data_IF_685357365253
#
_entry.id   IF_685357365253
#
_cell.length_a   1.000
_cell.length_b   1.000
_cell.length_c   1.000
_cell.angle_alpha   90.00
_cell.angle_beta   90.00
_cell.angle_gamma   90.00
#
_symmetry.space_group_name_H-M   'P 1'
#
loop_
_entity.id
_entity.type
_entity.pdbx_description
1 polymer ?
#
# COMPACT_ATOMS: atom_id res chain seq x y z
N UNK A 1 24.12 1.25 -24.35
CA UNK A 1 23.61 -0.46 -24.87
C UNK A 1 22.85 0.07 -26.00
N UNK A 2 23.41 -0.48 -27.51
CA UNK A 2 22.26 -0.15 -28.60
C UNK A 2 21.89 -1.22 -28.32
N UNK A 3 20.37 -0.87 -29.01
CA UNK A 3 19.14 -1.76 -29.14
C UNK A 3 19.48 -2.35 -30.37
N UNK A 4 19.78 -3.62 -30.13
CA UNK A 4 19.97 -4.32 -31.67
C UNK A 4 18.54 -4.39 -32.08
N UNK A 5 18.21 -4.04 -33.34
CA UNK A 5 17.25 -3.85 -33.97
C UNK A 5 17.06 -5.37 -35.02
N UNK A 6 16.08 -6.09 -34.34
CA UNK A 6 16.27 -7.26 -35.58
C UNK A 6 15.74 -6.97 -36.79
N UNK A 7 16.27 -7.13 -37.70
CA UNK A 7 15.37 -7.58 -39.27
C UNK A 7 14.14 -7.95 -39.66
N UNK A 8 13.48 -7.09 -40.38
CA UNK A 8 11.98 -8.08 -40.83
C UNK A 8 12.45 -9.27 -41.32
N UNK A 9 13.20 -9.52 -41.82
CA UNK A 9 13.57 -11.39 -42.11
C UNK A 9 14.00 -11.84 -41.12
N UNK A 10 14.52 -11.48 -40.20
CA UNK A 10 14.60 -12.24 -38.30
C UNK A 10 13.16 -12.95 -38.19
N UNK A 11 12.49 -12.15 -37.91
CA UNK A 11 11.29 -11.72 -37.53
C UNK A 11 10.58 -12.95 -38.60
N UNK A 12 10.66 -12.82 -39.50
CA UNK A 12 9.35 -13.81 -40.13
C UNK A 12 10.05 -14.82 -39.77
N UNK A 13 11.32 -15.37 -39.99
CA UNK A 13 12.38 -17.07 -39.74
C UNK A 13 11.41 -17.24 -38.62
N UNK A 14 11.66 -16.46 -37.28
CA UNK A 14 11.15 -17.06 -35.92
C UNK A 14 9.46 -17.22 -36.12
N UNK A 15 8.66 -16.52 -36.59
CA UNK A 15 7.52 -16.88 -36.61
C UNK A 15 6.92 -17.91 -37.57
N UNK A 16 7.84 -18.07 -38.58
CA UNK A 16 7.52 -19.49 -39.10
C UNK A 16 7.86 -20.51 -39.01
N UNK A 17 9.62 -20.65 -38.26
CA UNK A 17 10.08 -21.50 -36.69
C UNK A 17 8.83 -21.96 -36.13
N UNK A 18 8.36 -20.99 -34.98
CA UNK A 18 7.00 -20.88 -34.32
C UNK A 18 6.06 -21.98 -34.78
N UNK A 19 5.45 -21.08 -35.55
CA UNK A 19 4.26 -22.21 -36.54
C UNK A 19 4.48 -22.92 -37.15
N UNK A 20 5.49 -23.71 -37.54
CA UNK A 20 6.39 -25.33 -37.74
C UNK A 20 6.18 -25.78 -36.98
N UNK A 21 6.71 -25.35 -35.63
CA UNK A 21 6.76 -25.79 -34.49
C UNK A 21 5.51 -26.51 -33.43
N UNK A 22 4.48 -25.23 -33.63
CA UNK A 22 3.35 -26.00 -33.13
C UNK A 22 2.42 -26.74 -33.75
N UNK A 23 2.90 -26.75 -35.66
CA UNK A 23 2.06 -28.07 -36.48
C UNK A 23 3.01 -29.58 -35.84
N UNK A 24 4.09 -29.42 -35.57
CA UNK A 24 4.54 -30.51 -34.94
C UNK A 24 4.09 -31.16 -33.79
N UNK A 25 3.74 -30.52 -32.77
CA UNK A 25 3.40 -30.74 -31.92
C UNK A 25 2.26 -29.57 -31.15
N UNK A 26 0.89 -29.98 -31.31
CA UNK A 26 -0.18 -29.43 -30.79
C UNK A 26 -0.46 -28.95 -29.45
N UNK A 27 -0.11 -30.27 -28.52
CA UNK A 27 -0.38 -30.36 -26.93
C UNK A 27 0.40 -29.17 -26.98
N UNK A 28 1.70 -28.76 -27.07
CA UNK A 28 2.94 -27.69 -26.95
C UNK A 28 2.64 -26.79 -27.59
N UNK A 29 1.24 -26.61 -28.28
CA UNK A 29 1.91 -25.45 -29.67
C UNK A 29 2.30 -23.45 -28.36
N UNK A 30 3.11 -22.75 -29.39
CA UNK A 30 2.90 -21.48 -28.14
C UNK A 30 2.18 -20.73 -28.68
N UNK A 31 0.99 -20.39 -28.57
CA UNK A 31 0.06 -18.70 -29.22
C UNK A 31 1.01 -18.06 -30.58
N UNK A 32 0.34 -17.96 -31.34
CA UNK A 32 -0.04 -17.51 -33.02
C UNK A 32 0.40 -15.49 -32.76
N UNK A 33 1.32 -15.15 -32.69
CA UNK A 33 2.08 -14.07 -32.50
C UNK A 33 0.87 -12.56 -32.27
N UNK A 34 -0.44 -12.87 -33.45
CA UNK A 34 -1.65 -12.35 -33.54
C UNK A 34 -2.35 -12.82 -32.56
N UNK A 35 -2.46 -13.90 -32.00
CA UNK A 35 -3.39 -14.38 -30.73
C UNK A 35 -2.69 -13.88 -29.37
N UNK A 36 -1.12 -13.63 -29.13
CA UNK A 36 -0.74 -12.95 -28.08
C UNK A 36 -1.21 -11.85 -28.23
N UNK A 37 -1.29 -11.10 -29.11
CA UNK A 37 -1.38 -9.65 -29.02
C UNK A 37 -2.98 -9.39 -28.94
N UNK A 38 -4.22 -10.23 -29.63
CA UNK A 38 -5.39 -10.17 -29.00
C UNK A 38 -5.53 -10.41 -27.56
N UNK A 39 -4.90 -11.22 -26.76
CA UNK A 39 -4.82 -11.52 -25.42
C UNK A 39 -4.38 -10.73 -24.94
N UNK A 40 -3.60 -10.13 -25.08
CA UNK A 40 -2.86 -8.45 -24.15
C UNK A 40 -3.97 -8.17 -24.20
N UNK A 41 -4.44 -7.66 -25.71
CA UNK A 41 -5.95 -6.66 -25.75
C UNK A 41 -6.85 -6.69 -24.76
N UNK A 42 -7.45 -7.89 -24.70
CA UNK A 42 -8.03 -8.68 -23.74
C UNK A 42 -7.67 -8.15 -22.20
N UNK A 43 -6.73 -8.57 -21.87
CA UNK A 43 -6.38 -8.50 -20.55
C UNK A 43 -6.00 -6.68 -20.49
N UNK A 44 -5.80 -6.10 -21.03
CA UNK A 44 -5.77 -5.00 -20.81
C UNK A 44 -6.86 -3.85 -20.50
N UNK A 45 -8.04 -4.82 -21.35
CA UNK A 45 -9.82 -4.42 -21.45
C UNK A 45 -9.77 -5.24 -19.82
N UNK A 46 -9.43 -6.02 -19.43
CA UNK A 46 -10.32 -6.74 -18.50
C UNK A 46 -9.82 -6.22 -17.21
N UNK A 47 -8.76 -5.60 -16.85
CA UNK A 47 -7.72 -4.99 -16.12
C UNK A 47 -7.75 -3.67 -15.75
N UNK A 48 -8.35 -2.94 -17.32
CA UNK A 48 -7.99 -1.69 -16.98
C UNK A 48 -6.48 -0.98 -17.13
N UNK A 49 -5.54 -1.78 -17.40
CA UNK A 49 -4.06 -1.82 -17.69
C UNK A 49 -3.41 -0.49 -18.72
N UNK A 50 -2.44 0.21 -18.37
CA UNK A 50 -1.90 1.46 -19.06
C UNK A 50 -1.53 0.28 -20.42
N UNK A 51 -1.78 1.22 -21.36
CA UNK A 51 -1.23 0.48 -23.23
C UNK A 51 0.49 0.18 -22.88
N UNK A 52 1.30 0.64 -22.15
CA UNK A 52 2.71 0.58 -22.00
C UNK A 52 3.20 -0.67 -21.40
N UNK A 53 1.80 -1.23 -20.85
CA UNK A 53 1.90 -2.22 -20.03
C UNK A 53 2.80 -4.10 -20.29
N UNK A 54 4.16 -4.27 -19.72
CA UNK A 54 4.54 -5.69 -19.92
C UNK A 54 3.97 -6.71 -19.09
N UNK A 55 3.77 -7.85 -19.55
CA UNK A 55 2.74 -8.88 -19.14
C UNK A 55 4.20 -9.96 -18.99
N UNK A 56 3.91 -10.59 -18.22
CA UNK A 56 4.47 -11.37 -17.47
C UNK A 56 3.79 -12.98 -16.90
N UNK A 57 3.77 -14.10 -17.54
CA UNK A 57 2.78 -14.89 -16.72
C UNK A 57 3.93 -15.65 -16.04
N UNK A 58 3.46 -16.60 -14.91
CA UNK A 58 4.09 -17.04 -13.91
C UNK A 58 3.23 -18.32 -13.44
N UNK A 59 4.06 -19.54 -13.41
CA UNK A 59 3.58 -20.79 -12.68
C UNK A 59 3.46 -20.68 -11.27
N UNK A 60 2.51 -21.01 -10.16
CA UNK A 60 2.46 -21.15 -9.33
C UNK A 60 3.54 -22.36 -8.80
N UNK A 61 4.47 -22.83 -7.62
CA UNK A 61 5.27 -23.37 -7.62
C UNK A 61 6.54 -23.32 -8.44
N UNK A 62 6.73 -22.62 -9.39
CA UNK A 62 7.75 -22.48 -9.91
C UNK A 62 9.05 -22.71 -9.29
N UNK A 63 9.94 -23.39 -9.35
CA UNK A 63 11.20 -24.31 -8.99
C UNK A 63 11.85 -23.71 -8.12
N UNK A 64 12.12 -23.63 -6.82
CA UNK A 64 12.55 -22.86 -5.87
C UNK A 64 13.98 -22.85 -6.01
N UNK A 65 14.70 -23.93 -6.77
CA UNK A 65 15.79 -24.12 -7.17
C UNK A 65 16.49 -23.40 -8.09
N UNK A 66 15.89 -22.24 -8.85
CA UNK A 66 16.35 -21.01 -9.89
C UNK A 66 16.55 -19.94 -8.90
N UNK A 67 17.13 -18.85 -9.55
CA UNK A 67 17.02 -17.12 -8.97
C UNK A 67 15.85 -16.95 -8.98
N UNK A 68 15.56 -16.14 -7.94
CA UNK A 68 14.43 -15.20 -8.48
C UNK A 68 14.16 -14.25 -9.81
N UNK A 69 12.73 -14.31 -9.97
CA UNK A 69 12.97 -12.78 -11.16
C UNK A 69 12.65 -11.89 -10.58
N UNK A 70 13.57 -11.06 -10.85
CA UNK A 70 13.63 -10.11 -10.08
C UNK A 70 12.67 -8.49 -11.35
N UNK A 71 11.74 -8.05 -10.97
CA UNK A 71 11.49 -6.30 -11.80
C UNK A 71 11.96 -5.85 -11.06
N UNK A 72 12.98 -4.82 -11.75
CA UNK A 72 13.46 -3.76 -11.42
C UNK A 72 13.06 -2.57 -12.22
N UNK A 73 12.34 -2.21 -13.10
CA UNK A 73 12.06 -0.84 -14.10
C UNK A 73 10.99 -0.87 -14.81
N UNK A 74 10.27 -0.09 -15.30
CA UNK A 74 9.13 0.16 -15.99
C UNK A 74 7.51 -0.58 -15.47
N UNK A 75 6.30 -0.29 -16.39
CA UNK A 75 5.59 -0.93 -15.78
C UNK A 75 5.41 -2.60 -16.30
N UNK A 76 5.15 -3.09 -14.91
CA UNK A 76 5.42 -4.32 -14.98
C UNK A 76 3.71 -5.20 -14.71
N UNK A 77 3.22 -6.11 -15.57
CA UNK A 77 2.19 -7.32 -14.83
C UNK A 77 2.30 -8.54 -15.02
N UNK A 78 2.34 -8.85 -13.73
CA UNK A 78 2.60 -10.33 -13.21
C UNK A 78 1.01 -11.07 -13.57
N UNK A 79 0.63 -12.01 -13.85
CA UNK A 79 -0.01 -12.69 -13.82
C UNK A 79 -0.06 -14.24 -13.49
N UNK A 80 -0.91 -15.05 -13.20
CA UNK A 80 -0.93 -16.27 -13.08
C UNK A 80 -0.70 -17.47 -14.38
N UNK A 81 0.18 -18.00 -14.70
CA UNK A 81 0.33 -18.27 -16.07
C UNK A 81 -0.93 -19.57 -16.67
N UNK A 82 -1.56 -19.93 -15.65
CA UNK A 82 -3.10 -20.89 -16.01
C UNK A 82 -3.88 -19.86 -15.48
N UNK A 83 -4.30 -19.26 -14.66
CA UNK A 83 -5.76 -18.99 -14.31
C UNK A 83 -6.19 -16.93 -14.72
N UNK A 84 -4.53 -16.98 -15.34
CA UNK A 84 -4.06 -15.56 -15.75
C UNK A 84 -5.29 -14.36 -14.76
N UNK A 85 -5.09 -15.10 -13.26
CA UNK A 85 -5.30 -13.94 -12.01
C UNK A 85 -4.16 -13.07 -12.20
N UNK A 86 -4.57 -11.72 -11.92
CA UNK A 86 -3.33 -10.82 -11.29
C UNK A 86 -2.92 -10.72 -10.24
N UNK A 87 -1.82 -10.94 -10.07
CA UNK A 87 -0.63 -11.41 -9.25
C UNK A 87 -0.32 -10.04 -8.47
N UNK A 88 0.51 -9.14 -9.12
CA UNK A 88 1.08 -8.11 -8.84
C UNK A 88 1.27 -7.28 -10.33
N UNK A 89 0.80 -5.68 -9.70
CA UNK A 89 1.66 -4.68 -10.63
C UNK A 89 2.59 -3.98 -9.75
N UNK A 90 3.41 -3.78 -11.16
CA UNK A 90 4.64 -2.78 -10.22
C UNK A 90 4.76 -1.62 -11.43
N UNK A 91 4.61 -0.54 -11.06
CA UNK A 91 5.37 0.50 -11.79
C UNK A 91 6.78 1.58 -11.00
N UNK A 92 7.69 2.14 -11.79
CA UNK A 92 8.77 2.64 -11.14
C UNK A 92 8.36 3.97 -12.13
N UNK A 93 8.17 4.64 -11.38
CA UNK A 93 7.80 6.09 -11.28
C UNK A 93 9.24 6.73 -10.99
N UNK A 94 9.64 7.17 -12.00
CA UNK A 94 11.29 7.79 -11.96
C UNK A 94 11.10 9.53 -12.07
N UNK A 95 11.45 10.31 -11.35
CA UNK A 95 11.53 12.00 -11.33
C UNK A 95 12.23 12.41 -13.08
N UNK A 96 11.53 13.31 -13.44
CA UNK A 96 11.93 13.60 -14.69
C UNK A 96 11.07 15.10 -14.69
N UNK A 97 11.88 16.13 -15.60
CA UNK A 97 11.39 17.43 -15.66
C UNK A 97 10.35 17.62 -16.26
N UNK A 98 9.70 16.35 -16.67
CA UNK A 98 7.95 16.77 -17.20
C UNK A 98 6.82 15.97 -16.40
N UNK A 99 7.34 15.74 -15.29
CA UNK A 99 6.67 14.98 -14.25
C UNK A 99 6.63 15.67 -12.85
N UNK A 100 7.18 17.10 -12.57
CA UNK A 100 7.81 17.73 -11.65
C UNK A 100 6.27 17.87 -10.42
N UNK A 101 5.29 18.09 -11.17
CA UNK A 101 3.87 18.17 -10.71
C UNK A 101 3.38 16.81 -9.94
N UNK A 102 3.77 16.03 -10.46
CA UNK A 102 3.25 14.79 -10.05
C UNK A 102 4.06 14.41 -8.56
N UNK A 103 5.30 14.79 -8.60
CA UNK A 103 6.50 14.62 -7.43
C UNK A 103 6.44 15.71 -6.35
N UNK A 104 5.39 16.48 -6.76
CA UNK A 104 5.33 17.56 -6.03
C UNK A 104 3.75 16.85 -4.66
N UNK A 105 2.87 16.05 -5.83
CA UNK A 105 1.80 15.32 -5.41
C UNK A 105 2.34 14.48 -4.68
N UNK A 106 3.10 13.55 -4.68
CA UNK A 106 4.08 12.43 -4.09
C UNK A 106 4.63 12.82 -2.91
N UNK A 107 4.93 13.70 -3.03
CA UNK A 107 5.90 14.55 -2.02
C UNK A 107 5.19 14.59 -0.83
N UNK A 108 3.88 15.72 -1.47
CA UNK A 108 2.92 16.26 -0.32
C UNK A 108 2.07 14.67 0.21
N UNK A 109 1.85 14.09 -0.40
CA UNK A 109 1.14 12.81 0.04
C UNK A 109 1.86 11.99 0.97
N UNK A 110 3.14 11.66 0.89
CA UNK A 110 3.84 10.79 0.90
C UNK A 110 4.68 11.48 2.86
N UNK A 111 4.84 12.42 2.65
CA UNK A 111 5.36 13.23 3.68
C UNK A 111 3.87 13.36 4.75
N UNK A 112 3.24 13.72 4.53
CA UNK A 112 1.36 13.63 4.67
C UNK A 112 1.29 12.78 5.91
N UNK A 113 1.33 11.14 5.07
CA UNK A 113 1.17 9.86 5.39
C UNK A 113 2.39 9.72 6.64
N UNK A 114 3.43 9.54 6.17
CA UNK A 114 4.32 9.25 7.54
C UNK A 114 4.44 9.79 8.12
N UNK A 115 3.93 11.54 8.63
CA UNK A 115 3.83 12.66 9.38
C UNK A 115 2.70 12.03 10.35
N UNK A 116 1.61 11.47 9.65
CA UNK A 116 -0.04 11.09 10.37
C UNK A 116 0.22 9.76 10.68
N UNK A 117 0.73 9.13 10.14
CA UNK A 117 1.41 7.84 10.83
C UNK A 117 1.75 7.74 12.26
N UNK A 118 3.06 8.42 11.96
CA UNK A 118 4.06 8.47 13.25
C UNK A 118 3.26 9.52 14.39
N UNK A 119 1.94 9.81 14.80
CA UNK A 119 1.83 10.24 15.31
C UNK A 119 0.72 9.52 15.92
N UNK A 120 0.42 7.95 15.48
CA UNK A 120 -0.02 7.34 16.02
C UNK A 120 1.05 6.18 16.78
N UNK A 121 0.93 5.35 17.55
CA UNK A 121 1.04 3.95 18.32
C UNK A 121 1.42 2.92 17.38
N UNK A 122 3.01 2.42 18.16
CA UNK A 122 3.39 1.65 17.04
C UNK A 122 2.73 0.25 17.13
N UNK A 123 2.38 -0.26 15.64
CA UNK A 123 1.91 -1.45 15.59
C UNK A 123 2.52 -2.91 15.56
N UNK A 124 2.80 -3.30 17.12
CA UNK A 124 3.38 -4.21 17.73
C UNK A 124 2.39 -5.54 17.32
N UNK A 125 1.35 -5.72 16.92
CA UNK A 125 0.70 -6.73 16.76
C UNK A 125 0.65 -7.26 15.49
N UNK A 126 1.54 -6.79 14.66
CA UNK A 126 1.11 -7.73 13.26
C UNK A 126 1.98 -9.04 14.00
N UNK A 127 1.48 -10.41 13.54
CA UNK A 127 2.34 -11.38 13.83
C UNK A 127 3.42 -11.83 12.70
N UNK A 128 3.26 -11.69 11.59
CA UNK A 128 4.11 -11.67 10.33
C UNK A 128 5.83 -10.89 10.79
N UNK A 129 5.68 -9.62 11.08
CA UNK A 129 6.16 -8.92 11.46
C UNK A 129 7.30 -9.09 13.07
N UNK A 130 6.26 -9.28 13.49
CA UNK A 130 6.75 -9.89 15.48
C UNK A 130 7.59 -11.24 15.49
N UNK A 131 7.31 -12.01 14.28
CA UNK A 131 7.83 -13.81 14.57
C UNK A 131 8.65 -13.62 13.23
N UNK A 132 9.36 -12.44 12.84
CA UNK A 132 10.53 -12.05 12.08
C UNK A 132 11.30 -11.46 13.11
N UNK A 133 10.89 -9.91 13.63
CA UNK A 133 11.55 -9.22 14.38
C UNK A 133 12.43 -9.85 15.61
N UNK A 134 11.78 -11.50 16.03
CA UNK A 134 12.31 -11.73 17.28
C UNK A 134 13.40 -12.88 16.59
N UNK A 135 13.14 -13.14 15.06
CA UNK A 135 14.31 -14.44 14.84
C UNK A 135 15.50 -13.35 14.09
N UNK A 136 15.53 -12.01 13.53
CA UNK A 136 16.49 -11.72 13.31
C UNK A 136 16.96 -10.14 13.79
N UNK A 137 16.42 -9.69 15.33
CA UNK A 137 16.92 -8.87 15.79
C UNK A 137 16.58 -7.12 15.34
N UNK A 138 15.90 -7.07 14.28
CA UNK A 138 15.65 -6.08 13.03
C UNK A 138 14.88 -4.65 13.61
N UNK A 139 15.39 -3.76 13.52
CA UNK A 139 14.49 -1.99 13.71
C UNK A 139 13.19 -1.87 12.54
N UNK A 140 12.61 -2.58 11.58
CA UNK A 140 11.61 -1.94 11.14
C UNK A 140 10.36 -1.48 11.89
N UNK A 141 9.66 -0.02 11.68
CA UNK A 141 8.50 0.04 12.46
C UNK A 141 7.38 0.12 11.60
N UNK A 142 6.57 -0.34 12.22
CA UNK A 142 4.92 -0.29 11.57
C UNK A 142 4.25 0.70 11.98
N UNK A 143 3.58 1.41 11.69
CA UNK A 143 2.54 2.60 12.29
C UNK A 143 1.05 2.18 11.55
N UNK A 144 -0.18 2.77 11.72
CA UNK A 144 -1.37 2.93 10.87
C UNK A 144 -2.51 4.11 11.97
N UNK A 145 -3.11 4.29 10.37
CA UNK A 145 -4.40 5.16 10.98
C UNK A 145 -5.24 5.05 10.03
N UNK A 146 -6.43 5.65 10.08
CA UNK A 146 -7.84 5.51 9.17
C UNK A 146 -8.65 4.71 10.33
N UNK A 147 -9.64 3.68 9.96
CA UNK A 147 -10.33 3.13 10.66
C UNK A 147 -10.28 1.76 10.60
N UNK A 148 -10.47 1.19 11.74
CA UNK A 148 -9.86 -0.13 12.83
C UNK A 148 -11.12 -1.12 13.27
N UNK A 149 -11.37 -2.02 13.51
CA UNK A 149 -12.03 -2.92 14.72
C UNK A 149 -11.35 -2.18 15.54
N UNK A 150 -12.25 -2.40 16.64
CA UNK A 150 -12.24 -1.41 18.21
C UNK A 150 -12.16 -2.37 19.47
N UNK A 151 -10.94 -2.13 19.83
CA UNK A 151 -10.78 -3.09 20.54
C UNK A 151 -11.28 -3.15 22.28
N UNK A 152 -11.73 -1.71 22.55
CA UNK A 152 -12.52 -1.46 23.87
C UNK A 152 -13.80 -2.01 23.55
N UNK A 153 -14.19 -2.08 25.06
CA UNK A 153 -15.36 -3.00 25.46
C UNK A 153 -16.41 -2.26 24.74
N UNK A 154 -17.30 -2.68 24.03
CA UNK A 154 -18.65 -1.86 23.95
C UNK A 154 -18.54 -0.97 22.28
N UNK A 155 -17.17 -1.10 21.96
CA UNK A 155 -16.58 -0.12 20.58
C UNK A 155 -16.65 -1.60 19.20
N UNK A 156 -17.66 -1.31 18.12
CA UNK A 156 -17.19 -2.58 17.07
C UNK A 156 -15.87 -1.86 16.17
N UNK A 157 -16.00 -0.56 15.98
CA UNK A 157 -14.75 0.12 15.11
C UNK A 157 -14.30 1.57 15.66
N UNK A 158 -13.33 1.80 15.23
CA UNK A 158 -12.84 3.01 15.91
C UNK A 158 -11.69 3.62 14.83
N UNK A 159 -10.84 4.07 15.73
CA UNK A 159 -9.51 4.69 15.09
C UNK A 159 -8.26 4.51 15.25
N UNK A 160 -6.67 4.30 14.91
CA UNK A 160 -5.92 4.35 15.45
C UNK A 160 -5.65 5.38 16.34
N UNK A 161 -5.44 5.26 17.79
CA UNK A 161 -5.11 6.62 18.44
C UNK A 161 -3.81 7.17 18.41
N UNK A 162 -3.81 8.74 18.44
CA UNK A 162 -2.45 9.40 19.05
C UNK A 162 -1.46 8.48 19.91
N UNK A 163 0.05 8.44 20.00
CA UNK A 163 0.72 8.03 20.67
C UNK A 163 0.43 9.13 22.01
N UNK A 164 1.56 8.31 23.12
CA UNK A 164 1.75 9.55 24.41
C UNK A 164 2.46 10.93 23.94
N UNK A 165 3.67 10.92 23.16
CA UNK A 165 4.15 11.76 22.91
C UNK A 165 3.28 13.18 22.54
N UNK A 166 2.39 12.50 21.28
CA UNK A 166 1.30 13.20 20.34
C UNK A 166 0.14 13.50 21.35
N UNK A 167 -0.42 12.78 22.28
CA UNK A 167 -1.16 12.85 23.10
C UNK A 167 -0.91 13.66 24.71
N UNK A 168 0.56 13.91 24.60
CA UNK A 168 1.00 15.03 25.63
C UNK A 168 0.96 16.34 25.54
N UNK A 169 1.00 16.91 24.30
CA UNK A 169 1.35 18.27 23.51
C UNK A 169 0.04 18.70 22.61
N UNK A 170 -0.43 19.98 22.90
CA UNK A 170 -1.66 20.10 22.29
C UNK A 170 -1.17 20.81 21.01
N UNK A 171 0.10 21.35 20.65
CA UNK A 171 0.75 21.75 19.33
C UNK A 171 0.74 20.22 18.26
N UNK A 172 1.19 19.35 18.95
CA UNK A 172 1.29 18.09 17.91
C UNK A 172 -0.17 17.70 17.59
N UNK A 173 -1.10 17.76 18.20
CA UNK A 173 -2.66 16.79 18.05
C UNK A 173 -3.28 18.46 17.10
N UNK A 174 -3.16 19.25 17.21
CA UNK A 174 -3.65 20.22 16.05
C UNK A 174 -2.22 20.31 15.02
N UNK A 175 -1.25 20.25 14.91
CA UNK A 175 -0.58 20.13 13.69
C UNK A 175 -0.88 18.46 12.98
N UNK A 176 -1.49 17.83 13.59
CA UNK A 176 -1.78 16.23 13.02
C UNK A 176 -3.29 16.14 12.62
N UNK A 177 -4.55 17.65 13.39
CA UNK A 177 -5.38 17.70 12.77
C UNK A 177 -5.51 18.08 11.64
N UNK A 178 -4.09 19.05 11.54
CA UNK A 178 -4.35 19.66 10.32
C UNK A 178 -3.84 18.52 9.16
N UNK A 179 -2.89 17.73 9.68
CA UNK A 179 -2.24 16.83 8.20
C UNK A 179 -3.81 15.96 8.07
N UNK A 180 -4.95 15.71 8.86
CA UNK A 180 -5.73 15.14 8.65
C UNK A 180 -6.74 15.57 7.87
N UNK A 181 -6.95 17.12 7.82
CA UNK A 181 -7.57 17.33 6.70
C UNK A 181 -7.11 17.57 5.33
N UNK A 182 -5.85 17.61 5.07
CA UNK A 182 -5.30 17.26 3.62
C UNK A 182 -5.58 15.69 3.26
N UNK A 183 -5.85 14.80 4.39
CA UNK A 183 -6.33 13.48 3.59
C UNK A 183 -7.10 13.33 2.83
N UNK A 184 -8.38 13.76 2.57
CA UNK A 184 -9.03 13.61 1.47
C UNK A 184 -8.76 14.07 0.14
N UNK A 185 -7.97 14.96 0.27
CA UNK A 185 -7.10 15.10 -1.56
C UNK A 185 -5.95 13.89 -1.13
N UNK A 186 -5.00 13.62 -0.57
CA UNK A 186 -4.26 12.66 -0.82
C UNK A 186 -4.91 11.34 -1.23
N UNK A 187 -6.50 11.05 -0.63
CA UNK A 187 -7.33 10.13 -1.20
C UNK A 187 -7.64 10.02 -2.41
N UNK A 188 -7.89 11.00 -2.92
CA UNK A 188 -7.78 11.53 -4.34
C UNK A 188 -6.98 10.74 -5.50
N UNK A 189 -5.21 11.57 -4.73
CA UNK A 189 -4.55 11.71 -5.76
C UNK A 189 -4.32 9.90 -5.29
N UNK A 190 -4.36 9.18 -4.27
CA UNK A 190 -4.09 8.01 -3.96
C UNK A 190 -5.16 7.26 -5.38
N UNK A 191 -6.20 7.54 -5.27
CA UNK A 191 -7.28 6.85 -6.13
C UNK A 191 -6.83 6.52 -7.61
N UNK A 192 -6.46 7.99 -7.83
CA UNK A 192 -6.16 8.17 -9.81
C UNK A 192 -4.61 7.01 -9.95
N UNK A 193 -3.77 7.26 -8.60
CA UNK A 193 -2.61 6.22 -8.87
C UNK A 193 -3.23 4.62 -9.22
N UNK A 194 -3.88 4.30 -7.75
CA UNK A 194 -4.71 2.79 -7.96
C UNK A 194 -5.50 2.25 -9.22
N UNK A 195 -6.44 3.44 -9.72
CA UNK A 195 -6.71 3.18 -10.53
C UNK A 195 -6.62 3.06 -12.10
N UNK A 196 -5.14 4.22 -12.19
CA UNK A 196 -4.46 3.90 -13.05
C UNK A 196 -3.50 3.03 -13.47
N UNK A 197 -3.57 2.28 -12.41
CA UNK A 197 -2.65 1.33 -12.16
C UNK A 197 -3.13 -0.26 -13.05
N UNK A 198 -4.53 -0.39 -12.22
CA UNK A 198 -5.26 -0.97 -12.81
C UNK A 198 -6.96 -0.80 -12.36
N UNK A 199 -7.67 -0.18 -12.97
CA UNK A 199 -9.24 0.28 -12.80
C UNK A 199 -9.60 -1.46 -12.46
N UNK A 200 -9.35 -2.16 -12.53
CA UNK A 200 -10.65 -3.42 -12.05
C UNK A 200 -9.95 -3.64 -10.81
N UNK A 201 -8.98 -3.95 -10.56
CA UNK A 201 -8.26 -4.07 -8.64
C UNK A 201 -9.08 -2.84 -7.82
N UNK A 202 -8.67 -1.52 -8.35
CA UNK A 202 -9.21 -0.44 -7.45
C UNK A 202 -11.09 -0.57 -7.73
N UNK A 203 -11.80 -0.77 -8.72
CA UNK A 203 -13.41 -1.42 -8.40
C UNK A 203 -13.29 -2.26 -7.84
N UNK A 204 -12.90 -3.00 -7.52
CA UNK A 204 -13.00 -4.86 -6.74
C UNK A 204 -12.98 -4.15 -5.04
N UNK A 205 -12.00 -3.29 -5.14
CA UNK A 205 -12.41 -2.85 -3.72
C UNK A 205 -12.89 -1.54 -3.30
N UNK A 206 -13.30 -0.76 -4.36
CA UNK A 206 -14.40 0.30 -3.91
C UNK A 206 -15.87 -0.53 -3.60
N UNK A 207 -16.16 -1.13 -4.70
CA UNK A 207 -17.54 -2.02 -4.93
C UNK A 207 -17.27 -2.85 -3.41
N UNK A 208 -16.58 -3.62 -3.08
CA UNK A 208 -16.39 -4.22 -1.43
C UNK A 208 -16.77 -2.67 -0.48
N UNK A 209 -15.95 -1.60 -0.58
CA UNK A 209 -15.84 -0.52 0.34
C UNK A 209 -18.00 -0.37 0.48
N UNK A 210 -18.42 -0.07 -0.51
CA UNK A 210 -20.07 0.14 -0.54
C UNK A 210 -20.35 -1.01 -0.17
N UNK A 211 -20.60 -2.04 -0.47
CA UNK A 211 -21.36 -3.37 0.25
C UNK A 211 -21.42 -3.45 1.41
N UNK A 212 -20.02 -3.37 1.76
CA UNK A 212 -19.88 -3.44 3.39
C UNK A 212 -19.74 -2.27 4.20
N UNK A 213 -20.43 -1.05 3.51
CA UNK A 213 -20.27 0.06 4.31
C UNK A 213 -18.72 0.92 5.30
N UNK A 214 -17.70 0.12 4.62
CA UNK A 214 -16.35 0.32 4.88
C UNK A 214 -15.84 1.89 4.92
N UNK A 215 -15.97 2.83 6.20
CA UNK A 215 -15.41 3.87 5.89
C UNK A 215 -13.73 4.51 5.46
N UNK A 216 -13.64 5.87 4.64
CA UNK A 216 -12.83 6.12 4.22
C UNK A 216 -11.62 6.43 5.40
N UNK A 217 -10.61 5.91 5.10
CA UNK A 217 -9.42 6.52 6.08
C UNK A 217 -9.25 7.78 6.06
N UNK A 218 -9.35 8.23 5.33
CA UNK A 218 -9.36 9.83 4.93
C UNK A 218 -10.32 10.64 5.71
N UNK A 219 -11.34 10.61 6.36
CA UNK A 219 -12.56 10.44 7.14
C UNK A 219 -12.41 10.85 8.47
N UNK A 220 -12.69 12.45 8.79
CA UNK A 220 -13.26 12.56 10.19
C UNK A 220 -13.92 11.70 10.67
N UNK A 221 -15.17 11.72 9.86
CA UNK A 221 -16.87 10.42 10.57
C UNK A 221 -16.73 8.99 10.32
N UNK A 222 -17.28 8.71 11.20
CA UNK A 222 -17.40 7.05 10.52
C UNK A 222 -18.76 6.79 9.26
N UNK A 223 -19.20 7.55 9.07
CA UNK A 223 -20.09 7.66 7.75
C UNK A 223 -20.59 8.25 7.17
N UNK A 224 -19.34 9.43 6.59
CA UNK A 224 -19.67 10.17 5.66
C UNK A 224 -18.36 10.07 4.89
N UNK A 225 -18.10 9.31 4.03
CA UNK A 225 -17.19 9.48 3.17
C UNK A 225 -16.69 11.30 2.38
N UNK A 226 -15.64 12.12 2.45
CA UNK A 226 -15.76 13.25 1.94
C UNK A 226 -15.40 13.03 -0.17
N UNK A 227 -15.19 11.72 0.05
CA UNK A 227 -15.16 11.35 -1.43
C UNK A 227 -15.94 10.32 -2.35
N UNK A 228 -16.28 10.31 -3.28
CA UNK A 228 -17.42 9.70 -3.75
C UNK A 228 -16.56 8.11 -3.84
N UNK A 229 -15.44 7.66 -4.12
CA UNK A 229 -14.86 6.40 -3.34
C UNK A 229 -14.20 5.60 -2.92
N UNK A 230 -14.87 5.07 -1.54
CA UNK A 230 -13.70 4.39 -1.02
C UNK A 230 -13.21 3.58 -1.87
N UNK A 231 -11.72 3.21 -1.22
CA UNK A 231 -11.24 1.65 -1.49
C UNK A 231 -10.48 1.11 -0.43
N UNK A 232 -10.46 1.85 0.39
CA UNK A 232 -9.58 1.26 1.76
C UNK A 232 -10.47 2.16 2.65
N UNK A 233 -10.11 1.32 4.14
CA UNK A 233 -10.68 1.64 5.55
C UNK A 233 -8.61 2.09 5.97
N UNK A 234 -7.84 1.68 5.90
CA UNK A 234 -6.86 2.00 6.53
C UNK A 234 -5.62 2.19 5.86
N UNK A 235 -5.00 2.99 6.38
CA UNK A 235 -3.68 2.79 5.51
C UNK A 235 -2.08 2.42 6.81
N UNK A 236 -1.44 1.41 6.25
CA UNK A 236 0.01 0.70 6.89
C UNK A 236 0.52 1.99 6.36
N UNK A 237 1.43 2.02 7.34
CA UNK A 237 2.72 2.29 7.19
C UNK A 237 4.41 2.09 7.63
N UNK A 238 4.92 1.52 6.83
CA UNK A 238 6.32 1.19 7.37
C UNK A 238 7.65 1.89 7.22
N UNK A 239 8.58 1.95 7.88
CA UNK A 239 9.88 2.68 8.01
C UNK A 239 10.76 1.31 8.39
N UNK A 240 11.85 2.05 8.40
CA UNK A 240 13.31 1.48 8.48
C UNK A 240 13.63 0.35 7.87
N UNK A 241 14.54 -0.74 8.63
CA UNK A 241 14.74 -2.18 8.11
C UNK A 241 13.71 -2.75 8.04
N UNK A 242 12.13 -2.64 7.90
CA UNK A 242 11.06 -3.39 8.06
C UNK A 242 11.09 -4.35 6.86
N UNK A 243 10.75 -5.62 7.58
CA UNK A 243 10.61 -6.79 7.24
C UNK A 243 9.50 -7.81 7.98
N UNK A 244 9.18 -9.01 7.17
CA UNK A 244 7.64 -9.39 7.65
C UNK A 244 8.33 -10.88 7.15
N UNK A 245 7.57 -11.96 7.94
CA UNK A 245 7.42 -13.60 7.21
C UNK A 245 6.59 -13.50 6.13
N UNK A 246 7.12 -14.59 5.24
CA UNK A 246 5.92 -14.54 4.06
C UNK A 246 4.54 -15.37 4.82
N UNK A 247 3.64 -14.16 4.38
CA UNK A 247 2.75 -14.44 5.10
C UNK A 247 0.85 -14.19 3.72
N UNK A 248 -0.28 -14.67 4.19
CA UNK A 248 -1.08 -14.13 3.28
C UNK A 248 -1.73 -12.81 4.24
N UNK A 249 -2.59 -11.77 3.43
CA UNK A 249 -3.00 -10.81 4.27
C UNK A 249 -4.66 -11.54 5.20
N UNK A 250 -5.15 -10.95 5.99
CA UNK A 250 -6.58 -11.44 6.29
C UNK A 250 -7.34 -9.98 6.08
N UNK A 251 -7.25 -9.57 4.91
CA UNK A 251 -8.23 -8.36 4.82
C UNK A 251 -9.55 -9.19 3.98
N UNK A 252 -10.59 -8.23 3.73
CA UNK A 252 -11.60 -7.86 3.13
C UNK A 252 -11.34 -7.95 1.75
N UNK A 253 -10.27 -6.79 0.96
CA UNK A 253 -9.67 -6.77 -0.35
C UNK A 253 -9.12 -7.51 -0.54
N UNK A 254 -9.07 -8.06 -1.84
CA UNK A 254 -8.18 -9.11 -2.78
C UNK A 254 -6.87 -8.75 -3.03
N UNK A 255 -6.84 -6.78 -3.17
CA UNK A 255 -5.84 -6.34 -3.96
C UNK A 255 -5.35 -5.24 -2.89
N UNK A 256 -3.92 -4.82 -2.28
CA UNK A 256 -3.95 -3.94 -1.57
C UNK A 256 -2.75 -3.05 -2.75
N UNK A 257 -3.02 -1.57 -2.45
CA UNK A 257 -1.86 -0.84 -3.46
C UNK A 257 -1.33 0.34 -2.29
N UNK A 258 -0.18 0.33 -2.61
CA UNK A 258 1.15 0.81 -1.88
C UNK A 258 2.22 1.74 -2.78
N UNK A 259 2.89 2.39 -1.61
CA UNK A 259 3.92 3.25 -2.52
C UNK A 259 5.10 2.83 -1.82
N UNK A 260 6.32 2.82 -2.46
CA UNK A 260 7.57 2.69 -1.29
C UNK A 260 8.35 3.37 -2.35
N UNK A 261 9.70 3.92 -1.35
CA UNK A 261 10.52 4.94 -1.54
C UNK A 261 11.44 5.31 -0.79
N UNK A 262 12.59 6.09 -0.70
CA UNK A 262 13.51 6.69 0.24
C UNK A 262 12.90 8.37 0.53
N UNK A 263 13.19 8.45 1.87
CA UNK A 263 12.46 9.97 1.95
C UNK A 263 13.15 10.09 3.58
N UNK A 264 13.48 11.59 3.83
CA UNK A 264 14.38 12.54 4.53
C UNK A 264 13.10 11.81 6.10
N UNK A 265 13.73 11.17 7.12
CA UNK A 265 13.67 11.05 8.23
C UNK A 265 12.71 11.76 8.83
N UNK A 266 13.14 13.05 9.11
CA UNK A 266 13.04 13.92 10.10
C UNK A 266 11.29 14.67 9.23
N UNK A 267 11.37 14.77 8.11
CA UNK A 267 10.43 15.58 7.48
C UNK A 267 8.94 14.87 6.63
N UNK A 268 9.79 13.56 5.92
CA UNK A 268 9.09 12.75 5.21
C UNK A 268 9.12 13.13 4.04
N UNK A 269 9.95 14.22 3.39
CA UNK A 269 9.81 14.66 2.11
C UNK A 269 10.97 13.73 1.31
N UNK A 270 10.21 13.22 -0.03
CA UNK A 270 11.04 12.27 -0.55
C UNK A 270 12.62 12.64 -0.90
N UNK A 271 13.36 11.03 -0.91
CA UNK A 271 14.68 11.66 -0.97
C UNK A 271 15.00 11.12 -2.08
N UNK A 272 16.11 12.24 -2.96
CA UNK A 272 16.75 11.37 -4.15
C UNK A 272 18.14 11.47 -4.36
N UNK A 273 18.61 10.35 -4.71
CA UNK A 273 19.98 9.48 -4.52
C UNK A 273 21.13 10.39 -5.60
N UNK A 274 21.23 11.61 -5.15
CA UNK A 274 22.79 12.38 -5.84
C UNK A 274 21.83 13.73 -6.54
N UNK A 275 20.72 14.06 -5.82
CA UNK A 275 20.67 15.54 -6.34
C UNK A 275 21.13 16.74 -4.94
N UNK A 276 21.73 16.05 -3.78
CA UNK A 276 22.36 16.47 -3.12
C UNK A 276 23.59 15.85 -2.47
N UNK A 277 24.34 16.08 -1.40
CA UNK A 277 25.42 15.40 -0.62
C UNK A 277 24.75 13.90 -0.18
N UNK A 278 25.39 12.85 -0.40
CA UNK A 278 24.99 11.24 -0.07
C UNK A 278 24.28 11.46 1.28
N UNK A 279 23.22 11.12 1.83
CA UNK A 279 22.98 11.40 3.02
C UNK A 279 22.44 9.98 3.75
N UNK A 280 22.92 8.89 2.97
CA UNK A 280 22.78 7.36 3.27
C UNK A 280 21.80 7.07 2.70
N UNK A 281 21.52 5.83 2.50
CA UNK A 281 20.62 4.53 1.87
C UNK A 281 20.10 3.52 2.74
N UNK A 282 18.99 2.73 2.68
CA UNK A 282 18.53 1.28 2.70
C UNK A 282 18.44 0.36 2.14
N UNK A 283 19.70 -0.60 2.16
CA UNK A 283 19.53 -1.07 0.73
C UNK A 283 19.23 -2.77 1.35
N UNK A 284 18.74 -3.58 0.23
CA UNK A 284 18.68 -5.28 0.21
C UNK A 284 17.15 -5.41 0.19
N UNK A 285 16.24 -4.00 0.63
CA UNK A 285 14.43 -4.92 0.50
C UNK A 285 13.85 -5.12 -1.10
N UNK A 286 13.46 -6.26 -0.80
CA UNK A 286 12.84 -6.73 -1.98
C UNK A 286 11.31 -7.24 -1.52
N UNK A 287 10.02 -6.89 -2.29
CA UNK A 287 8.97 -7.10 -1.79
C UNK A 287 8.61 -8.29 -2.94
N UNK A 288 8.35 -9.43 -1.99
CA UNK A 288 8.62 -11.23 -2.96
C UNK A 288 7.05 -11.55 -3.04
N UNK A 289 6.50 -12.19 -4.27
CA UNK A 289 5.87 -13.19 -4.15
C UNK A 289 6.40 -14.54 -4.23
N UNK A 290 5.82 -15.07 -2.93
CA UNK A 290 6.43 -16.60 -2.68
C UNK A 290 6.52 -17.82 -3.11
N UNK A 291 5.15 -17.45 -3.87
CA UNK A 291 4.35 -18.73 -4.41
C UNK A 291 4.58 -18.88 -6.09
N UNK A 292 5.48 -17.66 -6.95
CA UNK A 292 5.59 -17.97 -8.03
C UNK A 292 7.49 -17.27 -7.85
N UNK A 293 8.11 -17.53 -6.81
CA UNK A 293 9.49 -16.98 -7.51
C UNK A 293 9.55 -15.75 -7.83
N UNK A 294 8.98 -14.36 -7.69
CA UNK A 294 8.83 -13.56 -8.09
C UNK A 294 9.28 -12.32 -7.04
N UNK A 295 9.96 -11.22 -7.46
CA UNK A 295 10.33 -10.13 -6.93
C UNK A 295 10.42 -9.05 -7.27
N UNK A 296 10.34 -7.70 -6.56
CA UNK A 296 10.19 -6.64 -7.40
C UNK A 296 11.53 -5.89 -5.86
N UNK A 297 12.59 -5.87 -7.00
CA UNK A 297 13.37 -4.59 -6.33
C UNK A 297 13.08 -3.52 -5.73
N UNK A 298 13.16 -3.11 -4.32
CA UNK A 298 12.92 -1.63 -3.79
C UNK A 298 13.63 -0.74 -3.80
N UNK A 299 15.13 -1.14 -4.31
CA UNK A 299 16.16 -0.28 -4.23
C UNK A 299 16.38 0.01 -5.73
N UNK A 300 15.89 -0.07 -6.69
CA UNK A 300 16.55 -0.37 -8.04
C UNK A 300 15.88 0.90 -8.79
N UNK A 301 14.89 2.23 -7.66
CA UNK A 301 14.55 3.24 -8.44
C UNK A 301 15.07 4.05 -7.42
N UNK A 302 15.29 5.60 -7.80
CA UNK A 302 15.54 6.72 -6.92
C UNK A 302 13.95 7.76 -6.42
N UNK A 303 12.86 7.22 -7.32
CA UNK A 303 11.77 7.85 -7.47
C UNK A 303 10.64 6.97 -6.26
N UNK A 304 9.37 6.84 -6.98
CA UNK A 304 8.20 5.92 -6.13
C UNK A 304 8.33 4.74 -7.25
N UNK A 305 8.02 3.73 -6.19
CA UNK A 305 7.53 2.60 -6.77
C UNK A 305 5.99 2.72 -6.27
N UNK A 306 4.85 2.01 -7.57
CA UNK A 306 3.56 1.57 -7.12
C UNK A 306 3.47 0.17 -7.04
N UNK A 307 3.23 -0.10 -6.41
CA UNK A 307 2.73 -1.73 -5.91
C UNK A 307 1.08 -1.49 -5.94
N UNK A 308 0.83 -2.82 -7.06
CA UNK A 308 -0.74 -3.57 -6.69
C UNK A 308 0.17 -4.85 -6.38
N UNK A 309 -0.66 -5.58 -5.51
CA UNK A 309 -0.65 -7.37 -5.25
C UNK A 309 -1.90 -7.97 -4.62
N UNK A 310 -1.87 -9.11 -5.26
CA UNK A 310 -2.92 -9.57 -4.82
C UNK A 310 -3.17 -10.23 -3.23
N UNK A 311 -3.49 -10.09 -2.11
CA UNK A 311 -3.06 -9.94 -1.05
C UNK A 311 -3.67 -11.91 -0.03
N UNK A 312 -3.96 -12.71 -1.32
CA UNK A 312 -4.72 -13.95 -0.70
C UNK A 312 -3.19 -14.76 -1.58
N UNK A 313 -2.00 -14.12 -2.40
CA UNK A 313 -1.10 -14.66 -2.79
C UNK A 313 0.07 -14.48 -1.29
N UNK A 314 1.07 -15.57 -1.27
CA UNK A 314 1.92 -15.47 0.15
C UNK A 314 3.18 -14.66 -0.27
N UNK A 315 3.47 -13.67 0.66
CA UNK A 315 4.38 -12.54 0.20
C UNK A 315 5.29 -12.13 1.32
N UNK A 316 5.90 -11.47 1.53
CA UNK A 316 6.71 -10.97 2.64
C UNK A 316 7.54 -9.46 1.46
N UNK A 317 7.95 -9.03 2.53
CA UNK A 317 9.44 -7.83 2.75
C UNK A 317 11.08 -8.30 3.17
N UNK A 318 11.96 -8.57 2.22
CA UNK A 318 13.02 -9.01 2.68
C UNK A 318 13.80 -8.20 3.41
N UNK A 319 14.53 -8.70 4.74
CA UNK A 319 15.38 -8.08 5.29
C UNK A 319 16.53 -6.78 4.49
N UNK A 320 16.26 -5.63 4.72
CA UNK A 320 17.34 -4.62 4.32
C UNK A 320 18.55 -3.91 5.55
N UNK A 321 19.45 -3.35 4.97
CA UNK A 321 20.48 -2.58 5.94
C UNK A 321 20.44 -1.16 5.92
N UNK A 322 20.64 -0.17 6.59
CA UNK A 322 20.65 1.01 7.29
C UNK A 322 21.87 1.51 7.11
N UNK A 323 22.36 2.53 6.17
CA UNK A 323 23.87 2.89 5.82
C UNK A 323 23.82 4.77 5.86
N UNK A 324 24.83 5.31 6.49
CA UNK A 324 24.70 6.85 6.43
C UNK A 324 25.01 7.57 5.34
N UNK A 325 25.77 8.58 5.34
CA UNK A 325 26.39 9.41 4.32
C UNK A 325 27.93 8.50 3.57
N UNK A 326 28.45 8.02 4.62
CA UNK A 326 29.92 7.57 4.26
C UNK A 326 30.07 5.98 3.89
N UNK A 327 28.75 5.50 3.67
CA UNK A 327 28.51 4.44 3.62
C UNK A 327 28.88 3.24 4.43
N UNK A 328 28.70 3.91 5.82
CA UNK A 328 29.01 3.07 7.27
C UNK A 328 27.29 2.28 7.79
N UNK A 329 27.69 0.92 8.04
CA UNK A 329 26.37 0.74 8.51
C UNK A 329 25.80 1.24 9.74
N UNK A 330 24.59 2.02 9.94
CA UNK A 330 24.07 2.71 11.24
C UNK A 330 23.13 1.64 11.79
N UNK A 331 22.56 2.53 12.92
CA UNK A 331 20.99 2.05 13.34
C UNK A 331 20.09 3.34 12.41
N UNK A 332 19.08 2.27 12.39
CA UNK A 332 18.18 3.08 11.69
C UNK A 332 18.00 4.57 11.94
N UNK A 333 18.05 4.48 13.53
CA UNK A 333 17.49 5.64 14.49
C UNK A 333 18.21 6.71 14.18
N UNK A 334 19.89 6.31 13.82
CA UNK A 334 20.61 7.66 13.38
C UNK A 334 20.81 8.06 12.09
N UNK A 335 20.13 6.97 11.02
CA UNK A 335 20.48 7.68 9.91
C UNK A 335 19.46 8.80 9.28
N UNK A 336 20.17 10.01 8.11
CA UNK A 336 19.00 11.34 7.81
C UNK A 336 17.62 10.30 6.97
N UNK A 337 18.01 9.27 6.63
CA UNK A 337 17.36 8.60 5.04
C UNK A 337 16.42 7.59 5.95
N UNK A 338 15.55 7.10 4.73
CA UNK A 338 14.81 5.96 5.67
C UNK A 338 14.06 5.74 4.62
N UNK A 339 13.40 3.94 4.83
CA UNK A 339 12.65 3.56 3.25
C UNK A 339 11.21 3.74 4.03
N UNK A 340 10.51 4.30 3.06
CA UNK A 340 9.18 4.62 3.86
C UNK A 340 8.44 3.34 2.24
N UNK A 341 7.01 2.78 2.91
CA UNK A 341 6.14 2.28 2.86
C UNK A 341 4.73 1.97 3.67
N UNK A 342 3.76 2.14 2.41
CA UNK A 342 2.44 2.48 2.65
C UNK A 342 1.74 1.45 1.97
N UNK A 343 0.32 0.88 2.72
CA UNK A 343 -0.51 0.10 2.08
C UNK A 343 -1.64 0.65 2.37
N UNK A 344 -2.78 0.56 1.18
CA UNK A 344 -4.44 0.95 1.64
C UNK A 344 -4.89 -0.43 1.74
N UNK A 345 -5.72 -0.72 2.67
CA UNK A 345 -6.70 -2.22 2.80
C UNK A 345 -7.76 -2.12 3.42
N UNK A 346 -8.91 -3.26 3.56
CA UNK A 346 -9.85 -2.94 4.50
C UNK A 346 -9.88 -4.51 5.07
N UNK A 347 -9.78 -4.29 6.04
CA UNK A 347 -9.64 -5.36 6.88
C UNK A 347 -10.86 -6.33 7.13
N UNK A 348 -11.06 -7.65 7.01
CA UNK A 348 -11.83 -8.49 7.30
C UNK A 348 -12.72 -8.51 8.56
N UNK A 349 -11.88 -7.90 9.45
CA UNK A 349 -12.31 -8.21 11.10
C UNK A 349 -12.97 -6.84 11.20
N UNK A 350 -12.77 -5.92 10.33
CA UNK A 350 -13.77 -4.16 10.55
C UNK A 350 -15.09 -4.64 9.59
N UNK A 351 -15.12 -5.22 8.62
CA UNK A 351 -16.24 -5.34 8.08
C UNK A 351 -17.31 -6.42 8.72
N UNK A 352 -16.82 -7.73 9.48
CA UNK A 352 -17.86 -8.48 9.66
C UNK A 352 -17.90 -8.00 11.23
N UNK A 353 -17.25 -6.55 12.33
CA UNK A 353 -18.18 -6.00 13.18
C UNK A 353 -18.80 -5.08 12.71
N UNK A 354 -18.96 -3.83 11.28
CA UNK A 354 -19.80 -3.57 11.19
C UNK A 354 -20.78 -4.11 10.60
N UNK A 355 -21.12 -5.17 10.21
CA UNK A 355 -21.89 -6.31 9.75
C UNK A 355 -22.72 -6.60 10.72
N UNK A 356 -22.35 -6.70 12.04
CA UNK A 356 -22.80 -7.12 13.48
C UNK A 356 -23.72 -5.83 13.85
N UNK A 357 -23.00 -4.90 13.63
CA UNK A 357 -24.08 -3.36 14.55
C UNK A 357 -24.75 -2.92 13.42
N UNK A 358 -24.90 -3.82 12.11
CA UNK A 358 -26.24 -3.46 10.93
C UNK A 358 -26.69 -4.29 11.32
N UNK A 359 -26.62 -5.51 11.77
CA UNK A 359 -27.39 -6.46 11.66
C UNK A 359 -28.59 -6.38 12.87
N UNK A 360 -28.38 -5.51 13.96
CA UNK A 360 -28.97 -5.09 15.38
C UNK A 360 -29.72 -4.05 15.18
N UNK A 361 -29.84 -3.20 13.77
CA UNK A 361 -30.87 -2.05 13.30
C UNK A 361 -32.34 -2.97 13.54
N UNK A 362 -32.60 -3.72 13.00
CA UNK A 362 -33.92 -4.70 13.14
C UNK A 362 -34.45 -4.82 14.49
N UNK A 363 -35.36 -3.62 14.50
CA UNK A 363 -36.44 -3.64 15.29
C UNK A 363 -36.22 -2.49 16.32
N UNK A 364 -35.25 -1.57 16.40
CA UNK A 364 -34.84 -0.03 16.54
C UNK A 364 -35.49 0.89 15.41
N UNK A 365 -36.19 1.60 16.33
CA UNK A 365 -36.42 3.20 15.45
C UNK A 365 -35.01 3.89 15.26
N UNK A 366 -35.33 5.00 14.20
CA UNK A 366 -34.15 5.92 14.13
C UNK A 366 -33.38 6.51 15.01
N UNK A 367 -34.37 6.92 16.06
CA UNK A 367 -33.56 7.27 17.02
C UNK A 367 -32.67 6.90 17.77
N UNK A 368 -33.01 4.90 17.90
CA UNK A 368 -32.80 4.51 18.70
C UNK A 368 -31.45 3.72 18.25
N UNK A 369 -31.54 3.61 17.00
CA UNK A 369 -30.56 3.52 15.77
C UNK A 369 -29.28 4.07 15.67
N UNK A 370 -29.49 5.50 15.88
CA UNK A 370 -28.49 6.45 16.04
C UNK A 370 -27.78 6.71 16.92
N UNK A 371 -28.79 6.58 17.83
CA UNK A 371 -27.89 6.32 19.66
C UNK A 371 -26.94 5.10 19.62
N UNK A 372 -27.86 4.11 19.39
CA UNK A 372 -26.96 2.77 19.51
C UNK A 372 -25.46 2.84 18.57
N UNK A 373 -25.72 3.31 17.08
CA UNK A 373 -24.77 2.70 16.36
C UNK A 373 -23.23 4.30 16.60
N UNK A 374 -24.07 4.99 17.13
CA UNK A 374 -23.11 6.69 17.66
C UNK A 374 -22.20 6.17 19.17
N UNK A 375 -22.40 4.74 19.84
CA UNK A 375 -21.68 4.06 20.89
C UNK A 375 -20.71 3.02 20.02
N UNK A 376 -20.98 2.71 18.98
CA UNK A 376 -20.50 1.61 18.84
C UNK A 376 -19.46 1.66 17.48
N UNK A 377 -19.49 2.89 16.80
CA UNK A 377 -18.68 3.12 15.27
C UNK A 377 -18.04 4.85 15.84
N UNK A 378 -16.96 4.71 15.80
CA UNK A 378 -16.15 5.85 16.22
C UNK A 378 -15.14 6.56 15.25
N UNK A 379 -15.50 8.06 14.96
CA UNK A 379 -15.14 8.58 14.09
C UNK A 379 -13.39 9.28 14.78
N UNK A 380 -12.44 9.62 13.83
CA UNK A 380 -11.27 10.42 14.67
C UNK A 380 -11.67 11.54 15.04
N UNK A 381 -12.79 12.48 14.45
CA UNK A 381 -13.12 13.73 14.76
C UNK A 381 -13.41 13.57 16.60
N UNK A 382 -14.45 12.62 16.88
CA UNK A 382 -15.03 12.49 17.97
C UNK A 382 -13.84 12.04 18.99
N UNK A 383 -13.08 11.19 18.32
CA UNK A 383 -11.70 10.85 19.68
C UNK A 383 -11.32 12.01 19.64
N UNK A 384 -10.48 12.69 18.96
CA UNK A 384 -9.68 13.78 18.83
C UNK A 384 -10.03 14.68 19.61
N UNK A 385 -11.29 15.57 19.72
CA UNK A 385 -11.71 16.07 20.16
C UNK A 385 -11.94 15.89 21.88
N UNK A 386 -12.34 14.56 21.95
CA UNK A 386 -12.64 14.06 22.87
C UNK A 386 -10.94 13.74 24.03
N UNK A 387 -9.96 13.89 23.79
CA UNK A 387 -8.37 13.87 24.09
C UNK A 387 -7.86 15.17 24.19
N UNK A 388 -7.82 15.97 23.42
CA UNK A 388 -7.85 17.45 23.21
C UNK A 388 -8.47 18.19 24.16
N UNK A 389 -10.13 18.29 24.66
CA UNK A 389 -10.26 18.33 26.00
C UNK A 389 -10.74 18.21 26.93
N UNK A 390 -9.60 16.92 27.17
CA UNK A 390 -9.35 16.40 28.77
C UNK A 390 -7.91 16.44 29.10
N UNK A 391 -7.22 17.13 27.89
CA UNK A 391 -5.96 17.61 27.55
C UNK A 391 -5.94 19.50 28.19
N UNK A 392 -6.81 19.91 27.66
CA UNK A 392 -7.09 21.21 27.99
C UNK A 392 -7.69 21.32 29.39
N UNK A 393 -8.37 20.48 29.91
CA UNK A 393 -8.82 20.53 31.21
C UNK A 393 -7.70 20.54 31.89
N UNK A 394 -6.88 19.37 32.22
CA UNK A 394 -5.80 18.87 32.96
C UNK A 394 -4.21 20.41 32.80
N UNK A 395 -4.28 20.96 31.73
CA UNK A 395 -3.54 21.76 32.04
C UNK A 395 -4.52 23.16 31.75
N UNK A 396 -5.49 23.39 32.54
CA UNK A 396 -6.35 24.60 33.11
C UNK A 396 -6.16 25.55 32.04
N UNK A 397 -6.29 25.46 30.28
CA UNK A 397 -6.61 25.77 29.32
C UNK A 397 -8.20 26.09 29.21
N UNK A 398 -9.18 24.76 29.56
CA UNK A 398 -10.71 25.09 29.84
C UNK A 398 -11.11 24.88 30.97
N UNK A 399 -12.12 25.61 31.47
CA UNK A 399 -12.43 24.99 33.08
C UNK A 399 -13.98 24.25 32.37
N UNK A 400 -14.32 23.21 32.87
CA UNK A 400 -15.40 21.99 33.05
C UNK A 400 -16.63 22.22 33.10
N UNK A 401 -17.34 23.36 33.37
CA UNK A 401 -18.14 23.53 33.58
C UNK A 401 -19.49 23.70 32.96
N UNK A 402 -20.09 22.87 32.51
CA UNK A 402 -20.76 22.76 31.33
C UNK A 402 -21.67 21.99 31.83
#
# INVERSE_FOLDING_TARGET
>A
MGHKYKSPSTRKARANHTINKNMQDPERARPLINARAASKAELIEQYGLPSDTKFLFFKKGRWLKRARFTVRYGTVVCLDADTSELLLVARFVERDEVNEDLFESYNHSISTIYQHAKARGIININGASYKEKRRIRKHGTMYAFGLRPGYEKGVAAGTYTWNEETAADYAKMEADLKRQGNLPEIENFIAERFSGLSYNAFQSNSTLALITDAPSWANQSFYVSPNSQVFSSNITMTCDEFTNKKHKDHDATDYAFGFFCLIDRATGELYEKGSTVPRGNVIGARFVLDDYNLEVDLDSSDGVLELIWNTQVNHHTSPSKTYDANNQRVAPADAEVTRFACSCQISLSLVQRIAKVYALRDGMNEKQWNVYRDTQLHGYGVQAHAKMKALAIKLGIWEDNF
#
